data_IF_503272042387
#
_entry.id   IF_503272042387
#
_cell.length_a   1.000
_cell.length_b   1.000
_cell.length_c   1.000
_cell.angle_alpha   90.00
_cell.angle_beta   90.00
_cell.angle_gamma   90.00
#
_symmetry.space_group_name_H-M   'P 1'
#
loop_
_entity.id
_entity.type
_entity.pdbx_description
1 polymer ?
#
# COMPACT_ATOMS: atom_id res chain seq x y z
N UNK A 1 -5.04 -6.22 3.90
CA UNK A 1 -4.13 -5.20 3.65
C UNK A 1 -4.07 -4.84 1.66
N UNK A 2 -3.78 -3.89 1.69
CA UNK A 2 -2.89 -4.32 0.34
C UNK A 2 -1.20 -4.37 -0.12
N UNK A 3 -0.94 -4.23 0.93
CA UNK A 3 0.36 -5.04 1.35
C UNK A 3 0.10 -6.91 1.57
N UNK A 4 -0.78 -7.55 1.27
CA UNK A 4 -0.58 -8.78 1.47
C UNK A 4 -0.75 -8.76 -0.21
N UNK A 5 -0.81 -8.11 -1.24
CA UNK A 5 -1.58 -8.58 -2.99
C UNK A 5 -0.27 -9.13 -3.14
N UNK A 6 0.98 -8.71 -3.08
CA UNK A 6 2.50 -9.17 -3.73
C UNK A 6 1.91 -10.89 -2.84
N UNK A 7 2.48 -11.17 -1.78
CA UNK A 7 2.43 -12.50 -1.13
C UNK A 7 1.71 -13.06 -1.77
N UNK A 8 0.54 -12.97 -1.54
CA UNK A 8 -0.91 -13.67 -2.78
C UNK A 8 -1.05 -14.07 -3.91
N UNK A 9 -0.53 -12.86 -4.65
CA UNK A 9 0.03 -13.42 -6.27
C UNK A 9 1.23 -14.24 -6.29
N UNK A 10 2.14 -14.31 -5.57
CA UNK A 10 3.00 -15.10 -5.78
C UNK A 10 3.40 -16.70 -5.68
N UNK A 11 1.95 -16.48 -4.48
CA UNK A 11 1.37 -18.24 -4.04
C UNK A 11 0.65 -18.07 -4.85
N UNK A 12 -0.13 -17.71 -5.55
CA UNK A 12 -1.06 -18.05 -6.49
C UNK A 12 -0.48 -18.55 -7.81
N UNK A 13 0.42 -17.84 -7.96
CA UNK A 13 1.67 -18.91 -9.39
C UNK A 13 2.34 -19.83 -9.39
N UNK A 14 1.93 -20.30 -7.65
CA UNK A 14 3.03 -21.43 -7.31
C UNK A 14 4.64 -20.75 -7.19
N UNK A 15 5.39 -19.55 -7.51
CA UNK A 15 6.23 -18.40 -7.08
C UNK A 15 6.93 -19.20 -5.55
N UNK A 16 7.75 -18.53 -5.41
CA UNK A 16 8.52 -18.51 -4.05
C UNK A 16 9.35 -17.09 -3.97
N UNK A 17 8.87 -16.82 -2.66
CA UNK A 17 9.23 -15.49 -2.03
C UNK A 17 10.96 -15.23 -1.61
N UNK A 18 11.77 -14.47 -1.92
CA UNK A 18 12.74 -14.22 -1.58
C UNK A 18 12.60 -14.08 0.00
N UNK A 19 13.46 -14.78 1.02
CA UNK A 19 13.32 -14.65 2.64
C UNK A 19 13.49 -13.42 2.79
N UNK A 20 14.92 -12.76 1.79
CA UNK A 20 15.45 -11.08 2.11
C UNK A 20 14.91 -10.02 1.72
N UNK A 21 13.73 -10.44 0.83
CA UNK A 21 12.59 -9.15 1.08
C UNK A 21 11.61 -8.47 1.75
N UNK A 22 11.35 -7.59 2.30
CA UNK A 22 11.51 -6.82 3.57
C UNK A 22 9.78 -6.51 3.00
N UNK A 23 9.21 -7.57 3.11
CA UNK A 23 7.86 -7.60 2.98
C UNK A 23 6.83 -7.75 4.35
N UNK A 24 5.70 -6.41 4.32
CA UNK A 24 4.82 -6.59 5.58
C UNK A 24 3.87 -7.49 5.75
N UNK A 25 3.41 -7.50 4.37
CA UNK A 25 2.39 -8.49 3.91
C UNK A 25 2.31 -10.13 4.14
N UNK A 26 1.54 -10.73 4.33
CA UNK A 26 1.18 -11.76 4.13
C UNK A 26 -0.05 -12.70 3.54
N UNK A 27 0.27 -13.87 2.45
CA UNK A 27 -0.37 -13.91 1.39
C UNK A 27 -2.30 -14.35 1.84
N UNK A 28 -3.10 -14.25 1.56
CA UNK A 28 -4.40 -14.60 1.29
C UNK A 28 -5.23 -15.36 1.03
N UNK A 29 -4.05 -16.35 0.32
CA UNK A 29 -4.68 -17.90 -0.27
C UNK A 29 -4.75 -18.37 1.24
N UNK A 30 -4.49 -18.73 2.36
CA UNK A 30 -4.66 -19.43 3.53
C UNK A 30 -7.00 -18.72 4.04
N UNK A 31 -6.82 -17.27 3.41
CA UNK A 31 -8.32 -16.81 3.93
C UNK A 31 -8.90 -17.58 2.45
N UNK A 32 -8.94 -17.40 1.60
CA UNK A 32 -9.74 -17.90 0.35
C UNK A 32 -10.14 -19.58 0.88
N UNK A 33 -8.90 -20.10 0.96
CA UNK A 33 -9.27 -21.89 1.17
C UNK A 33 -9.63 -21.88 2.56
N UNK A 34 -10.32 -20.69 3.22
CA UNK A 34 -10.89 -21.39 4.39
C UNK A 34 -10.00 -21.65 5.52
N UNK A 35 -8.73 -21.48 5.57
CA UNK A 35 -8.23 -21.76 6.89
C UNK A 35 -7.60 -20.75 7.45
N UNK A 36 -8.63 -19.55 7.71
CA UNK A 36 -8.31 -18.25 8.43
C UNK A 36 -6.97 -17.65 8.28
N UNK A 37 -6.67 -16.90 8.90
CA UNK A 37 -5.64 -16.05 8.43
C UNK A 37 -5.42 -14.75 9.38
N UNK A 38 -4.56 -13.70 9.11
CA UNK A 38 -4.21 -12.68 10.08
C UNK A 38 -5.36 -11.53 9.67
N UNK A 39 -5.49 -10.61 10.73
CA UNK A 39 -7.05 -10.14 10.75
C UNK A 39 -6.62 -8.45 10.78
N UNK A 40 -5.31 -8.32 10.87
CA UNK A 40 -5.08 -6.65 11.14
C UNK A 40 -4.60 -6.43 9.73
N UNK A 41 -4.86 -5.20 9.95
CA UNK A 41 -4.20 -4.35 8.79
C UNK A 41 -3.68 -3.28 9.37
N UNK A 42 -2.46 -2.41 9.09
CA UNK A 42 -1.64 -1.35 9.77
C UNK A 42 -1.83 0.06 8.44
N UNK A 43 -2.08 0.83 8.61
CA UNK A 43 -2.00 2.28 7.86
C UNK A 43 -1.49 3.33 8.33
N UNK A 44 -0.55 3.98 7.42
CA UNK A 44 0.61 5.06 7.68
C UNK A 44 0.17 5.79 6.77
N UNK A 45 -0.07 7.26 7.60
CA UNK A 45 -0.05 8.30 6.59
C UNK A 45 0.70 9.64 6.75
N UNK A 46 1.51 10.43 6.34
CA UNK A 46 2.30 11.19 6.72
C UNK A 46 2.93 11.76 5.13
N UNK A 47 1.91 12.20 4.09
CA UNK A 47 1.51 13.59 3.56
C UNK A 47 0.68 14.80 3.89
N UNK A 48 0.05 15.72 3.37
CA UNK A 48 -0.41 16.52 3.25
C UNK A 48 -1.48 16.49 4.09
N UNK A 49 -2.13 17.64 4.69
CA UNK A 49 -3.00 17.68 5.65
C UNK A 49 -3.01 17.58 6.81
N UNK A 50 -1.36 17.01 6.79
CA UNK A 50 -0.91 16.93 8.29
C UNK A 50 0.08 17.47 8.68
N UNK A 51 0.48 17.67 10.04
CA UNK A 51 1.81 17.88 10.65
C UNK A 51 2.62 16.82 10.71
N UNK A 52 2.52 15.89 11.46
CA UNK A 52 2.77 14.85 11.96
C UNK A 52 2.33 13.31 11.74
N UNK A 53 3.15 11.80 11.93
CA UNK A 53 2.63 11.08 11.15
C UNK A 53 1.54 10.59 11.74
N UNK A 54 0.06 9.96 11.39
CA UNK A 54 -0.52 9.77 11.60
C UNK A 54 -0.66 7.83 11.39
N UNK A 55 -1.10 7.25 12.35
CA UNK A 55 -0.99 5.89 12.68
C UNK A 55 -2.12 5.31 12.38
N UNK A 56 -2.79 3.79 11.91
CA UNK A 56 -3.69 3.32 12.20
C UNK A 56 -3.63 1.86 12.48
N UNK A 57 -4.19 0.91 12.74
CA UNK A 57 -4.45 -0.41 13.05
C UNK A 57 -6.30 -0.47 13.09
N UNK A 58 -6.13 -1.56 12.07
CA UNK A 58 -7.72 -2.32 11.94
C UNK A 58 -7.28 -3.70 12.73
N UNK A 59 -8.09 -4.03 13.85
CA UNK A 59 -8.44 -5.39 13.58
C UNK A 59 -9.64 -6.08 13.90
N UNK A 60 -10.06 -7.09 14.18
CA UNK A 60 -11.25 -7.74 14.40
C UNK A 60 -12.79 -6.70 13.76
N UNK A 61 -13.52 -6.32 14.80
CA UNK A 61 -14.38 -4.60 14.80
C UNK A 61 -14.00 -3.44 14.90
N UNK A 62 -12.83 -3.48 15.28
CA UNK A 62 -12.58 -2.19 15.70
C UNK A 62 -10.99 -1.49 14.51
N UNK A 63 -11.11 0.03 14.72
CA UNK A 63 -10.43 1.02 13.88
C UNK A 63 -9.60 2.05 14.99
N UNK A 64 -8.48 1.85 15.27
CA UNK A 64 -7.95 2.96 16.20
C UNK A 64 -6.74 4.05 15.63
N UNK A 65 -6.59 4.94 15.43
CA UNK A 65 -5.98 6.14 15.24
C UNK A 65 -4.89 6.72 16.12
N UNK A 66 -3.76 6.68 15.34
CA UNK A 66 -2.50 7.00 16.86
C UNK A 66 -2.08 8.55 16.10
N UNK A 67 -2.06 9.50 16.86
CA UNK A 67 -0.97 10.51 16.35
C UNK A 67 -0.07 10.93 17.86
N UNK A 68 0.89 11.66 17.60
CA UNK A 68 1.45 12.03 19.12
C UNK A 68 1.27 13.62 19.41
N UNK A 69 0.74 13.97 18.44
CA UNK A 69 0.07 15.08 18.19
C UNK A 69 -1.42 15.53 18.44
N UNK A 70 -2.08 14.73 18.02
CA UNK A 70 -3.56 14.64 17.93
C UNK A 70 -3.99 13.73 18.78
N UNK A 71 -5.53 13.96 19.29
CA UNK A 71 -6.00 12.61 19.88
C UNK A 71 -6.32 11.36 19.18
N UNK A 72 -5.62 10.27 20.06
CA UNK A 72 -5.87 8.80 19.61
C UNK A 72 -7.58 8.76 19.54
N UNK A 73 -8.25 7.75 18.49
CA UNK A 73 -9.26 8.02 18.15
C UNK A 73 -9.41 6.17 18.25
N UNK A 74 -10.75 5.80 18.49
CA UNK A 74 -11.34 4.60 18.71
C UNK A 74 -12.54 3.95 18.28
N UNK A 75 -12.70 3.61 16.73
CA UNK A 75 -14.26 3.01 16.12
C UNK A 75 -14.19 1.72 16.36
N UNK A 76 -15.73 1.45 16.36
CA UNK A 76 -16.31 0.24 16.22
C UNK A 76 -16.89 0.19 14.90
N UNK A 77 -16.37 -0.32 13.53
CA UNK A 77 -16.37 -0.11 12.72
C UNK A 77 -17.48 -1.04 12.33
N UNK A 78 -17.70 -2.42 12.97
CA UNK A 78 -19.38 -2.96 12.32
C UNK A 78 -20.21 -2.78 13.26
N UNK A 79 -20.61 -2.00 14.37
CA UNK A 79 -21.70 -1.37 14.78
C UNK A 79 -21.95 -0.30 14.53
N UNK A 80 -20.82 0.78 14.31
CA UNK A 80 -20.67 2.61 13.94
C UNK A 80 -20.02 2.13 12.64
N UNK A 81 -20.76 1.81 11.56
CA UNK A 81 -19.57 2.09 10.45
C UNK A 81 -19.45 3.24 9.72
N UNK A 82 -19.97 4.28 9.96
CA UNK A 82 -19.78 5.71 9.72
C UNK A 82 -18.91 6.03 10.67
N UNK A 83 -18.43 5.86 11.62
CA UNK A 83 -17.50 6.20 12.45
C UNK A 83 -17.63 7.49 13.47
N UNK A 84 -18.88 8.02 13.44
CA UNK A 84 -19.75 8.57 14.48
C UNK A 84 -19.70 8.70 15.60
N UNK A 85 -19.12 7.72 16.57
CA UNK A 85 -18.82 7.33 17.79
C UNK A 85 -17.53 7.26 17.99
N UNK A 86 -16.73 8.21 18.81
CA UNK A 86 -15.48 7.79 19.59
C UNK A 86 -15.61 7.31 20.65
N UNK A 87 -14.95 5.81 20.92
CA UNK A 87 -15.02 5.74 22.09
C UNK A 87 -13.22 5.24 22.74
N UNK A 88 -13.00 6.29 22.24
CA UNK A 88 -11.51 6.59 22.81
C UNK A 88 -11.37 6.69 24.26
N UNK A 89 -12.59 7.33 24.98
CA UNK A 89 -13.02 7.96 26.57
C UNK A 89 -14.07 7.37 26.91
N UNK A 90 -14.31 5.70 26.40
CA UNK A 90 -15.35 5.05 26.64
C UNK A 90 -14.44 4.39 28.36
N UNK A 91 -15.30 4.11 29.12
CA UNK A 91 -14.61 3.17 30.41
C UNK A 91 -14.50 1.55 29.43
N UNK A 92 -15.83 1.62 29.07
CA UNK A 92 -16.07 -0.07 28.50
C UNK A 92 -15.06 -0.77 27.67
N UNK A 93 -14.29 0.04 27.10
CA UNK A 93 -13.13 0.29 25.81
C UNK A 93 -11.88 0.83 26.60
N UNK A 94 -11.46 0.62 27.87
CA UNK A 94 -10.56 1.86 28.16
C UNK A 94 -9.74 0.70 28.29
N UNK A 95 -9.60 -0.80 28.36
CA UNK A 95 -8.71 -1.56 28.02
C UNK A 95 -7.65 -2.12 27.08
N UNK A 96 -8.60 -2.04 25.45
CA UNK A 96 -8.71 -1.99 24.18
C UNK A 96 -7.98 -1.48 23.81
N UNK A 97 -8.71 0.46 24.29
CA UNK A 97 -7.74 1.36 23.91
C UNK A 97 -5.88 1.50 24.20
N UNK A 98 -6.01 1.38 25.42
CA UNK A 98 -4.79 1.04 26.44
C UNK A 98 -3.32 0.25 24.85
N UNK A 99 -4.25 -1.26 25.11
CA UNK A 99 -3.41 -2.22 24.31
C UNK A 99 -3.46 -1.90 23.09
N UNK A 100 -4.20 -1.41 22.34
CA UNK A 100 -3.53 -0.59 21.03
C UNK A 100 -2.62 0.53 21.04
N UNK A 101 -2.84 1.21 22.35
CA UNK A 101 -1.70 2.31 22.04
C UNK A 101 -0.36 1.88 22.84
N UNK A 102 -0.49 0.95 23.19
CA UNK A 102 1.03 0.07 24.01
C UNK A 102 1.72 -0.30 22.90
N UNK A 103 0.53 -1.21 21.72
CA UNK A 103 1.22 -1.72 20.29
C UNK A 103 1.60 -0.75 19.75
N UNK A 104 0.95 0.49 19.20
CA UNK A 104 0.97 1.40 18.29
C UNK A 104 2.94 1.88 18.73
N UNK A 105 2.78 2.44 20.04
CA UNK A 105 4.25 2.92 20.11
C UNK A 105 5.42 1.49 20.29
N UNK A 106 4.82 0.51 20.72
CA UNK A 106 6.02 -0.98 19.80
C UNK A 106 6.38 -1.12 18.71
N UNK A 107 5.26 -0.64 17.88
CA UNK A 107 5.66 -0.82 16.29
C UNK A 107 6.23 0.36 15.48
N UNK A 108 6.31 2.18 15.98
CA UNK A 108 6.08 2.97 15.75
C UNK A 108 7.16 3.80 16.60
N UNK A 109 8.35 3.98 15.99
CA UNK A 109 8.67 5.12 16.41
C UNK A 109 8.50 6.52 15.73
N UNK A 110 7.43 6.91 16.06
CA UNK A 110 7.45 8.23 15.71
C UNK A 110 8.46 9.55 15.85
N UNK A 111 8.86 9.68 16.47
CA UNK A 111 10.10 10.81 16.49
C UNK A 111 10.79 10.19 15.37
N UNK A 112 11.55 9.12 15.12
CA UNK A 112 12.18 8.91 13.98
C UNK A 112 11.97 9.11 12.69
N UNK A 113 10.51 7.97 12.87
CA UNK A 113 10.02 8.48 11.38
C UNK A 113 9.49 9.89 10.91
N UNK A 114 9.04 10.31 12.19
CA UNK A 114 9.01 12.04 11.87
C UNK A 114 10.65 12.91 11.15
N UNK A 115 11.42 12.74 11.46
CA UNK A 115 12.52 13.35 11.06
C UNK A 115 13.13 12.74 9.87
N UNK A 116 12.99 11.57 9.06
CA UNK A 116 12.96 10.51 8.30
C UNK A 116 11.82 11.27 7.08
N UNK A 117 10.75 11.87 7.14
CA UNK A 117 9.99 12.63 7.14
C UNK A 117 10.18 13.46 6.22
N UNK A 118 10.65 14.46 7.57
CA UNK A 118 11.00 15.48 7.37
C UNK A 118 12.28 16.08 6.09
N UNK A 119 13.40 14.68 6.59
CA UNK A 119 14.95 14.94 5.85
C UNK A 119 14.06 14.26 4.10
N UNK A 120 13.42 13.33 3.82
CA UNK A 120 12.98 13.20 2.84
C UNK A 120 12.17 14.59 1.88
N UNK A 121 11.39 15.30 2.54
CA UNK A 121 10.77 16.25 1.90
C UNK A 121 11.57 17.43 1.93
N UNK A 122 12.97 17.68 2.76
CA UNK A 122 13.91 18.76 2.64
C UNK A 122 14.65 18.64 1.09
N UNK A 123 14.85 17.32 0.98
CA UNK A 123 15.94 16.62 0.05
C UNK A 123 15.40 16.93 -1.12
N UNK A 124 14.24 16.47 -1.44
CA UNK A 124 12.83 16.62 -2.60
C UNK A 124 12.64 17.91 -2.62
N UNK A 125 12.60 19.07 -2.19
CA UNK A 125 12.05 20.25 -2.34
C UNK A 125 13.59 20.83 -3.07
N UNK A 126 14.67 20.62 -2.60
CA UNK A 126 16.02 20.89 -3.10
C UNK A 126 16.05 20.39 -4.96
N UNK A 127 15.97 19.16 -4.86
CA UNK A 127 16.22 18.64 -6.06
C UNK A 127 15.08 19.05 -7.04
N UNK A 128 13.99 19.06 -6.75
CA UNK A 128 12.45 19.61 -7.46
C UNK A 128 12.98 20.88 -7.86
N UNK A 129 13.50 21.86 -7.33
CA UNK A 129 13.94 23.28 -7.29
C UNK A 129 15.09 23.60 -8.65
N UNK A 130 15.76 22.19 -8.40
CA UNK A 130 17.09 22.08 -9.22
C UNK A 130 16.69 22.07 -10.81
N UNK A 131 15.97 20.92 -10.49
CA UNK A 131 15.27 19.98 -12.22
C UNK A 131 13.96 21.09 -12.60
N UNK A 132 13.53 22.44 -11.82
CA UNK A 132 12.58 22.85 -12.64
C UNK A 132 13.31 24.10 -13.63
N UNK A 133 14.82 24.16 -13.41
CA UNK A 133 15.43 25.08 -13.87
C UNK A 133 16.33 24.58 -15.34
N UNK A 134 15.56 25.43 -16.33
CA UNK A 134 16.44 25.15 -17.71
C UNK A 134 15.45 23.73 -18.59
N UNK A 135 15.89 23.20 -18.88
CA UNK A 135 15.10 22.23 -20.20
C UNK A 135 14.53 21.12 -19.44
N UNK A 136 13.45 21.25 -18.75
CA UNK A 136 12.39 20.15 -18.18
C UNK A 136 13.18 18.85 -18.78
N UNK A 137 13.60 17.62 -17.93
CA UNK A 137 13.57 16.46 -18.46
C UNK A 137 12.20 15.59 -18.03
N UNK A 138 11.21 14.99 -18.39
CA UNK A 138 9.83 14.48 -17.98
C UNK A 138 10.78 12.88 -17.75
N UNK A 139 9.85 12.14 -16.91
CA UNK A 139 9.70 10.94 -16.24
C UNK A 139 8.53 9.86 -16.46
N UNK A 140 7.50 11.03 -17.26
CA UNK A 140 6.69 9.84 -17.78
C UNK A 140 7.11 8.87 -18.23
N UNK A 141 6.41 8.09 -18.36
CA UNK A 141 6.85 6.78 -18.99
C UNK A 141 6.18 6.79 -20.48
N UNK A 142 7.03 6.75 -21.20
CA UNK A 142 6.55 6.53 -23.06
C UNK A 142 6.42 5.11 -23.20
N UNK A 143 5.12 4.47 -23.59
CA UNK A 143 5.42 3.15 -24.00
C UNK A 143 5.80 3.19 -25.59
N UNK A 144 6.80 2.23 -25.77
CA UNK A 144 7.19 1.86 -27.20
C UNK A 144 6.44 0.70 -27.70
N UNK A 145 5.64 0.99 -28.77
CA UNK A 145 5.20 0.00 -29.45
C UNK A 145 6.01 0.30 -30.70
N UNK A 146 6.62 -0.92 -31.46
CA UNK A 146 7.39 -0.36 -32.39
C UNK A 146 6.37 -0.95 -33.74
N UNK A 147 5.74 0.26 -33.84
CA UNK A 147 5.02 0.09 -35.45
C UNK A 147 5.56 -0.62 -36.19
N UNK A 148 6.98 -0.57 -36.71
CA UNK A 148 7.67 -1.10 -37.88
C UNK A 148 7.35 -2.61 -37.65
N UNK A 149 6.71 -3.30 -36.90
CA UNK A 149 6.62 -4.60 -36.76
C UNK A 149 5.23 -5.04 -36.72
N UNK A 150 4.44 -4.13 -36.19
CA UNK A 150 2.86 -4.41 -36.05
C UNK A 150 2.14 -4.69 -37.11
N UNK A 151 1.40 -5.53 -36.80
CA UNK A 151 0.79 -6.13 -38.42
C UNK A 151 1.04 -6.45 -39.62
N UNK A 152 0.68 -6.45 -40.52
CA UNK A 152 0.96 -7.00 -42.18
C UNK A 152 2.52 -6.14 -42.39
N UNK A 153 3.42 -6.36 -42.53
CA UNK A 153 4.83 -5.72 -42.80
C UNK A 153 5.20 -6.50 -44.14
N UNK A 154 5.79 -6.31 -45.53
CA UNK A 154 6.35 -7.08 -46.06
C UNK A 154 7.73 -8.21 -45.80
N UNK A 155 8.51 -7.96 -44.64
CA UNK A 155 8.90 -8.82 -44.29
C UNK A 155 8.79 -9.89 -43.38
N UNK A 156 7.59 -9.71 -42.96
CA UNK A 156 6.43 -11.19 -42.51
C UNK A 156 5.75 -11.67 -43.38
N UNK A 157 5.90 -12.92 -43.52
CA UNK A 157 5.12 -13.96 -43.84
C UNK A 157 3.46 -13.70 -43.55
N UNK A 158 2.84 -13.73 -44.28
CA UNK A 158 0.89 -13.37 -44.12
C UNK A 158 0.23 -14.35 -43.72
N UNK A 159 0.69 -15.49 -44.54
CA UNK A 159 -0.23 -16.94 -43.88
C UNK A 159 0.34 -16.86 -42.13
N UNK A 160 1.45 -17.09 -41.92
CA UNK A 160 1.90 -16.59 -40.40
C UNK A 160 1.47 -15.69 -39.37
N UNK A 161 1.54 -14.63 -39.76
CA UNK A 161 1.08 -13.63 -39.48
C UNK A 161 -0.60 -13.62 -38.91
N UNK A 162 -1.52 -14.10 -39.81
CA UNK A 162 -3.07 -14.32 -39.61
C UNK A 162 -3.12 -15.31 -38.73
N UNK A 163 -2.03 -16.56 -38.84
CA UNK A 163 -2.43 -17.68 -37.39
C UNK A 163 -2.01 -17.29 -36.20
N UNK A 164 -1.45 -16.63 -35.77
CA UNK A 164 -0.41 -16.07 -34.43
C UNK A 164 -1.49 -14.89 -34.64
N UNK A 165 -2.03 -13.77 -35.74
CA UNK A 165 -3.27 -12.89 -34.76
C UNK A 165 -4.61 -13.66 -34.37
N UNK A 166 -5.25 -14.55 -35.20
CA UNK A 166 -6.44 -15.19 -34.23
C UNK A 166 -6.30 -16.05 -33.65
N UNK A 167 -7.37 -15.97 -32.58
CA UNK A 167 -7.68 -17.04 -31.43
C UNK A 167 -8.53 -16.99 -31.19
N UNK A 168 -9.69 -18.28 -31.48
CA UNK A 168 -8.83 -19.39 -31.18
C UNK A 168 -8.67 -19.69 -32.92
N UNK A 169 -7.50 -20.56 -32.62
CA UNK A 169 -7.12 -21.01 -34.36
C UNK A 169 -8.15 -22.16 -34.47
N UNK A 170 -8.69 -22.24 -35.73
CA UNK A 170 -9.38 -22.86 -36.68
C UNK A 170 -8.78 -24.94 -36.75
#
# INVERSE_FOLDING_TARGET
>A
STADLLPTFVEMAKGTLDAGLPLDGRSLMPHLKRKGGHDEVFGEYMAEGTTSPLMMIRRGAYKFIYSEQDPCLLFDVKKDPKELKDLSQSPAHEKLFNDFLAEARAKWDIPAIHQQVLASQRRRRFVAKSLATGKLKSWDHQPLVDASQQYMRNHIDLDDLERKARYPQP
#
